data_IF_235266093961
#
_entry.id   IF_235266093961
#
_cell.length_a   1.000
_cell.length_b   1.000
_cell.length_c   1.000
_cell.angle_alpha   90.00
_cell.angle_beta   90.00
_cell.angle_gamma   90.00
#
_symmetry.space_group_name_H-M   'P 1'
#
loop_
_entity.id
_entity.type
_entity.pdbx_description
1 polymer ?
#
# COMPACT_ATOMS: atom_id res chain seq x y z
N UNK A 1 -36.32 1.40 -13.83
CA UNK A 1 -36.25 1.09 -12.13
C UNK A 1 -35.73 2.51 -11.55
N UNK A 2 -36.93 3.13 -10.62
CA UNK A 2 -36.46 4.63 -10.19
C UNK A 2 -35.89 3.83 -8.78
N UNK A 3 -34.56 4.23 -9.04
CA UNK A 3 -33.65 4.32 -7.70
C UNK A 3 -34.68 5.35 -6.45
N UNK A 4 -35.15 5.19 -5.54
CA UNK A 4 -35.35 6.01 -4.45
C UNK A 4 -34.14 6.37 -3.97
N UNK A 5 -33.96 7.92 -4.28
CA UNK A 5 -32.86 8.55 -3.90
C UNK A 5 -32.69 9.21 -2.78
N UNK A 6 -33.86 8.97 -2.05
CA UNK A 6 -34.19 9.57 -0.97
C UNK A 6 -34.56 7.97 0.26
N UNK A 7 -33.79 7.12 -0.11
CA UNK A 7 -33.66 5.98 1.00
C UNK A 7 -32.48 6.24 2.00
N UNK A 8 -32.75 6.46 3.23
CA UNK A 8 -31.61 6.04 3.92
C UNK A 8 -31.21 4.97 4.40
N UNK A 9 -29.89 4.45 4.19
CA UNK A 9 -29.13 3.07 4.79
C UNK A 9 -28.63 3.44 6.29
N UNK A 10 -28.77 2.28 7.11
CA UNK A 10 -28.54 2.12 8.53
C UNK A 10 -26.32 2.14 7.87
N UNK A 11 -25.64 2.47 8.70
CA UNK A 11 -24.43 2.24 8.43
C UNK A 11 -24.02 0.57 8.29
N UNK A 12 -24.55 -0.64 8.93
CA UNK A 12 -24.83 -1.70 8.92
C UNK A 12 -25.06 -2.28 7.25
N UNK A 13 -26.44 -1.54 6.93
CA UNK A 13 -26.70 -1.58 5.31
C UNK A 13 -25.45 -1.01 4.38
N UNK A 14 -25.22 0.64 4.60
CA UNK A 14 -24.47 1.12 3.79
C UNK A 14 -22.71 0.06 3.73
N UNK A 15 -22.45 -0.19 4.57
CA UNK A 15 -20.91 -1.38 5.05
C UNK A 15 -21.20 -2.45 4.02
N UNK A 16 -22.23 -3.25 4.31
CA UNK A 16 -22.70 -4.39 3.41
C UNK A 16 -22.56 -4.42 1.91
N UNK A 17 -23.04 -3.37 1.37
CA UNK A 17 -23.45 -2.73 0.10
C UNK A 17 -22.24 -2.34 -0.52
N UNK A 18 -21.00 -1.54 0.12
CA UNK A 18 -19.71 -1.31 -0.50
C UNK A 18 -18.53 -2.51 0.10
N UNK A 19 -19.24 -3.95 0.66
CA UNK A 19 -18.44 -4.90 1.04
C UNK A 19 -16.81 -4.28 2.38
N UNK A 20 -17.54 -3.00 3.29
CA UNK A 20 -16.75 -2.79 3.95
C UNK A 20 -16.81 -3.22 4.91
N UNK A 21 -16.19 -3.10 6.51
CA UNK A 21 -16.96 -3.08 7.75
C UNK A 21 -17.45 -1.87 8.31
N UNK A 22 -18.60 -1.77 9.17
CA UNK A 22 -19.20 -0.98 9.88
C UNK A 22 -17.52 -0.10 10.43
N UNK A 23 -16.99 0.01 11.10
CA UNK A 23 -15.68 0.26 12.22
C UNK A 23 -14.75 1.40 11.26
N UNK A 24 -14.51 1.02 9.88
CA UNK A 24 -14.23 1.59 9.10
C UNK A 24 -15.08 3.23 8.29
N UNK A 25 -16.19 3.07 8.14
CA UNK A 25 -17.54 4.01 8.24
C UNK A 25 -17.42 5.00 9.40
N UNK A 26 -17.25 4.45 10.65
CA UNK A 26 -17.16 5.20 11.86
C UNK A 26 -16.02 5.83 11.81
N UNK A 27 -14.51 5.51 12.07
CA UNK A 27 -13.81 5.89 11.42
C UNK A 27 -13.65 7.37 10.30
N UNK A 28 -14.16 6.99 9.38
CA UNK A 28 -13.93 7.95 8.26
C UNK A 28 -15.03 9.16 8.37
N UNK A 29 -16.36 8.89 9.58
CA UNK A 29 -16.64 9.42 10.08
C UNK A 29 -16.19 10.50 11.15
N UNK A 30 -15.49 10.07 12.31
CA UNK A 30 -14.14 10.76 12.94
C UNK A 30 -13.02 11.86 12.42
N UNK A 31 -12.53 11.00 10.87
CA UNK A 31 -11.70 11.76 10.71
C UNK A 31 -12.43 13.16 9.55
N UNK A 32 -13.17 13.00 9.30
CA UNK A 32 -13.94 13.79 8.55
C UNK A 32 -13.98 13.63 7.20
N UNK A 33 -13.59 12.50 6.67
CA UNK A 33 -13.94 12.26 5.18
C UNK A 33 -14.83 11.59 4.33
N UNK A 34 -15.49 10.86 5.74
CA UNK A 34 -17.15 10.53 5.12
C UNK A 34 -17.98 10.77 6.74
N UNK A 35 -18.59 11.96 6.53
CA UNK A 35 -19.71 11.81 7.73
C UNK A 35 -21.31 11.27 7.16
N UNK A 36 -22.04 10.81 8.25
CA UNK A 36 -23.26 9.97 7.80
C UNK A 36 -24.11 11.48 7.56
N UNK A 37 -25.11 11.29 6.74
CA UNK A 37 -25.85 12.02 6.10
C UNK A 37 -26.79 12.52 6.98
N UNK A 38 -27.43 11.77 7.71
CA UNK A 38 -28.18 12.14 9.51
C UNK A 38 -27.68 11.13 10.18
N UNK A 39 -27.85 11.97 11.49
CA UNK A 39 -27.43 11.56 13.25
C UNK A 39 -29.12 11.46 13.63
N UNK A 40 -30.10 10.12 13.62
CA UNK A 40 -30.95 10.45 14.59
C UNK A 40 -30.73 10.48 16.41
N UNK A 41 -31.47 11.03 17.29
CA UNK A 41 -31.28 11.48 18.41
C UNK A 41 -30.81 10.11 19.55
N UNK A 42 -31.28 8.49 18.55
CA UNK A 42 -30.32 7.69 19.12
C UNK A 42 -29.28 7.16 19.22
N UNK A 43 -28.88 8.30 18.32
CA UNK A 43 -27.18 8.22 18.17
C UNK A 43 -26.99 7.50 16.68
N UNK A 44 -27.96 6.87 16.02
CA UNK A 44 -27.91 5.78 14.55
C UNK A 44 -27.16 6.85 13.58
N UNK A 45 -26.49 6.42 13.10
CA UNK A 45 -26.16 6.85 11.87
C UNK A 45 -26.63 6.03 10.69
N UNK A 46 -26.71 7.20 9.53
CA UNK A 46 -27.93 7.05 8.45
C UNK A 46 -26.90 7.70 7.05
N UNK A 47 -27.12 6.88 6.22
CA UNK A 47 -26.05 7.49 4.95
C UNK A 47 -27.13 7.16 4.10
N UNK A 48 -26.86 8.14 2.64
CA UNK A 48 -27.32 8.34 1.36
C UNK A 48 -26.62 7.63 0.33
N UNK A 49 -28.04 7.10 -0.50
CA UNK A 49 -27.62 6.43 -1.99
C UNK A 49 -26.19 7.39 -2.76
N UNK A 50 -26.41 8.87 -2.63
CA UNK A 50 -25.56 9.76 -3.03
C UNK A 50 -24.08 9.53 -2.45
N UNK A 51 -24.25 9.32 -1.28
CA UNK A 51 -22.85 8.77 -0.57
C UNK A 51 -21.96 7.73 -0.93
N UNK A 52 -23.18 6.84 -1.69
CA UNK A 52 -22.00 5.84 -2.65
C UNK A 52 -21.11 5.98 -3.60
N UNK A 53 -21.22 6.79 -4.10
CA UNK A 53 -20.01 7.17 -5.20
C UNK A 53 -18.92 8.04 -4.29
N UNK A 54 -19.05 9.13 -3.34
CA UNK A 54 -18.11 9.09 -2.86
C UNK A 54 -16.86 8.33 -2.04
N UNK A 55 -18.00 7.47 -1.33
CA UNK A 55 -17.23 6.18 -0.64
C UNK A 55 -16.15 5.29 -1.55
N UNK A 56 -16.90 4.86 -2.90
CA UNK A 56 -15.95 3.98 -3.84
C UNK A 56 -15.11 4.99 -4.19
N UNK A 57 -14.96 6.30 -4.64
CA UNK A 57 -13.95 7.24 -4.81
C UNK A 57 -12.73 7.19 -3.95
N UNK A 58 -13.34 7.51 -2.25
CA UNK A 58 -12.08 6.77 -1.14
C UNK A 58 -11.96 5.50 -1.58
N UNK A 59 -12.42 4.49 -1.12
CA UNK A 59 -11.83 3.41 -1.36
C UNK A 59 -10.66 3.27 -2.55
N UNK A 60 -11.42 3.65 -3.73
CA UNK A 60 -10.20 3.43 -4.86
C UNK A 60 -9.11 3.85 -4.56
N UNK A 61 -9.16 5.45 -3.82
CA UNK A 61 -7.74 6.29 -3.68
C UNK A 61 -6.99 5.14 -2.85
N UNK A 62 -7.57 4.86 -1.30
CA UNK A 62 -7.22 3.97 -0.37
C UNK A 62 -6.46 2.63 -1.34
N UNK A 63 -7.18 1.77 -2.02
CA UNK A 63 -6.95 0.63 -3.01
C UNK A 63 -5.10 1.82 -3.60
N UNK A 64 -5.15 2.69 -3.99
CA UNK A 64 -3.62 3.49 -4.64
C UNK A 64 -2.82 4.22 -3.61
N UNK A 65 -2.64 3.56 -2.33
CA UNK A 65 -2.16 4.53 -0.98
C UNK A 65 -2.16 5.67 -1.25
N UNK A 66 -3.10 6.38 -1.11
CA UNK A 66 -3.51 7.41 -0.83
C UNK A 66 -3.96 7.74 0.45
N UNK A 67 -2.90 8.84 1.24
CA UNK A 67 -3.28 9.19 2.13
C UNK A 67 -4.77 9.61 2.80
N UNK A 68 -4.85 9.76 3.87
CA UNK A 68 -6.04 10.27 4.27
C UNK A 68 -6.15 12.04 4.53
N UNK A 69 -5.08 12.34 4.35
CA UNK A 69 -4.69 13.46 4.18
C UNK A 69 -4.93 14.26 3.01
N UNK A 70 -4.41 13.99 2.28
CA UNK A 70 -4.30 13.81 1.02
C UNK A 70 -6.13 13.96 0.00
N UNK A 71 -6.74 12.82 0.65
CA UNK A 71 -8.21 12.16 0.49
C UNK A 71 -8.59 13.70 0.95
N UNK A 72 -8.66 14.09 2.44
CA UNK A 72 -9.19 15.34 2.60
C UNK A 72 -9.13 16.57 2.15
N UNK A 73 -7.76 16.62 1.18
CA UNK A 73 -7.32 17.79 0.41
C UNK A 73 -8.21 17.31 -0.84
N UNK A 74 -7.77 16.46 -1.85
CA UNK A 74 -8.74 16.37 -2.80
C UNK A 74 -10.54 16.30 -2.62
N UNK A 75 -10.93 15.75 -1.35
CA UNK A 75 -12.07 16.35 -1.08
C UNK A 75 -12.62 17.96 -1.32
N UNK A 76 -12.01 18.42 -0.24
CA UNK A 76 -12.26 19.79 -0.51
C UNK A 76 -11.80 20.85 -1.56
N UNK A 77 -11.12 20.64 -2.72
CA UNK A 77 -10.79 20.52 -4.14
C UNK A 77 -11.14 20.21 -5.03
N UNK A 78 -12.73 19.49 -5.22
CA UNK A 78 -12.96 18.29 -6.65
C UNK A 78 -12.98 19.61 -7.87
N UNK A 79 -12.24 18.71 -7.99
CA UNK A 79 -11.98 19.16 -9.95
C UNK A 79 -11.59 18.01 -10.12
N UNK A 80 -11.23 17.79 -11.82
CA UNK A 80 -11.15 16.29 -12.62
C UNK A 80 -9.27 17.03 -12.70
N UNK A 81 -9.04 18.31 -12.47
CA UNK A 81 -7.85 18.57 -12.18
C UNK A 81 -7.01 18.13 -11.27
N UNK A 82 -7.93 18.14 -10.37
CA UNK A 82 -6.98 17.83 -8.79
C UNK A 82 -7.10 16.54 -8.70
N UNK A 83 -7.78 15.81 -9.08
CA UNK A 83 -7.41 14.20 -9.02
C UNK A 83 -6.22 13.60 -10.71
N UNK A 84 -6.34 14.11 -11.42
CA UNK A 84 -5.05 14.21 -12.25
C UNK A 84 -3.79 13.88 -11.22
N UNK A 85 -3.67 15.70 -11.15
CA UNK A 85 -2.88 16.29 -10.23
C UNK A 85 -2.11 15.22 -9.27
N UNK A 86 -2.99 14.40 -8.30
CA UNK A 86 -3.21 14.05 -6.98
C UNK A 86 -2.32 12.77 -7.62
N UNK A 87 -3.02 11.93 -8.80
CA UNK A 87 -2.62 10.54 -9.24
C UNK A 87 -1.18 10.47 -9.93
N UNK A 88 -0.74 11.97 -10.70
CA UNK A 88 0.78 12.59 -11.10
C UNK A 88 1.82 12.38 -9.96
N UNK A 89 1.24 12.98 -8.87
CA UNK A 89 2.48 12.64 -7.83
C UNK A 89 2.43 11.84 -7.10
N UNK A 90 1.69 11.02 -6.92
CA UNK A 90 1.29 9.61 -6.76
C UNK A 90 2.54 9.13 -7.66
N UNK A 91 2.19 8.58 -9.05
CA UNK A 91 3.25 8.10 -10.00
C UNK A 91 4.75 8.15 -9.74
N UNK A 92 4.87 10.07 -9.51
CA UNK A 92 5.99 10.03 -9.25
C UNK A 92 6.51 9.47 -8.38
N UNK A 93 6.02 9.33 -6.75
CA UNK A 93 6.04 9.01 -5.95
C UNK A 93 6.87 7.54 -6.04
N UNK A 94 5.84 6.81 -6.48
CA UNK A 94 6.29 5.60 -6.63
C UNK A 94 7.20 5.02 -7.97
N UNK A 95 8.01 5.97 -8.76
CA UNK A 95 8.98 6.05 -9.51
C UNK A 95 10.07 6.03 -9.03
N UNK A 96 9.86 7.12 -8.11
CA UNK A 96 11.44 7.40 -7.11
C UNK A 96 11.55 6.42 -6.13
N UNK A 97 10.35 5.81 -5.65
CA UNK A 97 10.29 4.44 -4.83
C UNK A 97 11.08 3.02 -5.48
N UNK A 98 10.48 2.81 -6.40
CA UNK A 98 11.34 1.87 -7.38
C UNK A 98 12.34 1.98 -7.51
N UNK A 99 13.09 2.98 -7.63
CA UNK A 99 14.07 3.49 -8.42
C UNK A 99 15.39 3.35 -7.26
N UNK A 100 14.92 3.66 -5.79
CA UNK A 100 15.37 3.79 -4.82
C UNK A 100 15.52 2.04 -4.53
N UNK A 101 14.39 1.80 -4.64
CA UNK A 101 14.58 -0.15 -3.98
C UNK A 101 15.35 -0.81 -5.28
N UNK A 102 15.18 -0.51 -6.51
CA UNK A 102 16.19 -1.10 -7.35
C UNK A 102 17.60 -1.04 -7.20
N UNK A 103 18.24 0.58 -6.54
CA UNK A 103 19.64 0.91 -6.35
C UNK A 103 19.77 -0.04 -5.10
N UNK A 104 19.02 -0.36 -4.51
CA UNK A 104 19.66 -1.04 -2.54
C UNK A 104 19.82 -2.57 -3.61
N UNK A 105 18.92 -3.06 -4.14
CA UNK A 105 18.92 -4.20 -4.82
C UNK A 105 20.15 -4.75 -5.37
N UNK A 106 20.64 -3.65 -6.20
CA UNK A 106 21.77 -3.83 -7.00
C UNK A 106 23.09 -3.88 -5.85
N UNK A 107 23.54 -3.14 -5.17
CA UNK A 107 24.23 -3.08 -3.64
C UNK A 107 24.24 -4.22 -3.17
N UNK A 108 23.02 -5.00 -2.67
CA UNK A 108 23.00 -6.32 -2.25
C UNK A 108 23.34 -7.15 -3.11
N UNK A 109 23.19 -7.18 -4.08
CA UNK A 109 23.62 -8.17 -4.81
C UNK A 109 24.87 -8.81 -5.06
N UNK A 110 25.33 -7.15 -5.73
CA UNK A 110 26.99 -7.22 -5.53
C UNK A 110 27.59 -7.29 -4.73
N UNK A 111 27.20 -7.34 -3.39
CA UNK A 111 28.17 -7.79 -1.50
C UNK A 111 27.78 -9.54 -1.75
N UNK A 112 26.40 -10.03 -2.39
CA UNK A 112 26.63 -11.30 -2.48
C UNK A 112 27.05 -11.45 -3.08
N UNK A 113 27.80 -11.46 -4.42
CA UNK A 113 28.43 -11.96 -4.93
C UNK A 113 29.64 -11.71 -4.76
N UNK A 114 30.55 -10.74 -3.95
CA UNK A 114 31.65 -10.77 -3.27
C UNK A 114 31.99 -11.65 -2.48
N UNK A 115 30.49 -11.75 -1.94
CA UNK A 115 31.23 -13.13 -0.60
C UNK A 115 30.99 -14.47 -1.09
N UNK A 116 30.11 -14.58 -2.27
CA UNK A 116 30.06 -16.14 -2.99
C UNK A 116 31.63 -16.03 -3.32
N UNK A 117 32.18 -15.02 -3.88
CA UNK A 117 33.70 -15.49 -4.54
C UNK A 117 34.46 -15.64 -3.80
N UNK A 118 34.76 -14.39 -2.30
CA UNK A 118 35.45 -14.55 -1.27
C UNK A 118 35.34 -16.27 -0.65
N UNK A 119 34.32 -17.33 -0.69
CA UNK A 119 33.80 -18.40 0.23
C UNK A 119 34.72 -19.06 -1.38
N UNK A 120 34.75 -19.25 -2.22
CA UNK A 120 34.90 -20.03 -3.42
C UNK A 120 36.42 -19.84 -3.21
N UNK A 121 37.20 -18.42 -2.72
CA UNK A 121 38.24 -18.87 -2.97
C UNK A 121 39.07 -19.57 -1.78
N UNK A 122 38.45 -19.19 -0.66
CA UNK A 122 38.71 -20.19 0.67
C UNK A 122 38.55 -21.53 0.60
N UNK A 123 37.63 -22.03 0.10
CA UNK A 123 37.32 -23.41 -0.34
C UNK A 123 38.58 -23.95 -1.78
N UNK A 124 39.19 -22.95 -2.19
CA UNK A 124 40.43 -23.44 -2.91
C UNK A 124 41.48 -23.49 -1.95
N UNK A 125 41.83 -22.87 -1.50
CA UNK A 125 42.99 -22.31 -0.37
C UNK A 125 43.01 -23.41 0.41
N UNK A 126 41.62 -24.19 0.69
CA UNK A 126 41.57 -25.55 1.93
C UNK A 126 41.60 -26.48 0.68
N UNK A 127 41.39 -26.84 -0.30
CA UNK A 127 41.75 -27.99 -0.79
C UNK A 127 43.17 -27.61 -1.49
N UNK A 128 43.73 -27.12 -2.04
CA UNK A 128 45.24 -26.98 -1.93
C UNK A 128 45.98 -27.46 -0.43
N UNK A 129 45.64 -26.66 0.79
CA UNK A 129 46.24 -27.35 2.21
C UNK A 129 46.01 -28.93 1.74
N UNK A 130 45.09 -28.91 1.64
CA UNK A 130 45.10 -30.76 1.82
C UNK A 130 45.63 -31.94 0.80
N UNK A 131 45.18 -31.05 -0.61
CA UNK A 131 46.52 -31.59 -1.54
C UNK A 131 47.58 -31.85 -0.92
N UNK A 132 48.50 -30.94 -0.35
CA UNK A 132 50.07 -30.42 0.10
C UNK A 132 50.06 -31.38 1.82
N UNK A 133 49.43 -31.66 2.31
CA UNK A 133 49.59 -32.68 3.43
C UNK A 133 49.24 -34.05 2.70
N UNK A 134 48.45 -34.35 2.01
CA UNK A 134 48.24 -35.79 1.00
C UNK A 134 49.57 -35.89 0.57
N UNK A 135 50.24 -34.78 -0.66
CA UNK A 135 51.60 -35.19 -0.78
C UNK A 135 52.81 -35.64 0.19
N UNK A 136 52.51 -35.04 1.01
CA UNK A 136 53.68 -35.01 2.37
C UNK A 136 53.89 -36.55 2.81
N UNK A 137 52.23 -37.30 3.35
CA UNK A 137 52.55 -38.27 3.69
C UNK A 137 52.67 -39.61 3.05
N UNK A 138 52.79 -39.61 1.57
CA UNK A 138 53.16 -40.42 0.77
C UNK A 138 54.89 -40.32 -0.25
N UNK A 139 55.91 -39.45 0.63
CA UNK A 139 56.94 -39.39 0.26
C UNK A 139 57.90 -40.19 1.42
N UNK A 140 57.97 -41.16 0.93
CA UNK A 140 59.63 -42.43 1.42
C UNK A 140 60.30 -41.32 1.82
#
# INVERSE_FOLDING_TARGET
>A
MFFDTNKLFTIGQFAKLHEINKKTLMWYDKVGILKPAVIKPNGYRYYTYQQSSLLETILMLRELNVSISEIQHFLNNRCAFSLESLLTDKITELDNTISHLKAIRAVMNEKKQNMTHIRTLDMRSEERRVGKECRSRWSP
#
